data_IF_647653047651
#
_entry.id   IF_647653047651
#
_cell.length_a   1.000
_cell.length_b   1.000
_cell.length_c   1.000
_cell.angle_alpha   90.00
_cell.angle_beta   90.00
_cell.angle_gamma   90.00
#
_symmetry.space_group_name_H-M   'P 1'
#
loop_
_entity.id
_entity.type
_entity.pdbx_description
1 polymer ?
#
# COMPACT_ATOMS: atom_id res chain seq x y z
N UNK A 1 15.16 3.36 -8.03
CA UNK A 1 13.96 2.93 -6.72
C UNK A 1 14.58 3.91 -5.76
N UNK A 2 15.42 5.22 -5.39
CA UNK A 2 16.14 5.26 -3.97
C UNK A 2 15.06 6.31 -3.51
N UNK A 3 14.47 7.00 -4.54
CA UNK A 3 13.56 9.13 -4.67
C UNK A 3 12.76 8.62 -2.98
N UNK A 4 11.83 7.41 -3.14
CA UNK A 4 11.19 7.64 -2.41
C UNK A 4 11.52 7.40 -1.01
N UNK A 5 12.61 6.83 -0.66
CA UNK A 5 12.99 6.46 0.48
C UNK A 5 14.02 8.12 1.07
N UNK A 6 14.23 8.89 0.01
CA UNK A 6 14.75 9.96 0.64
C UNK A 6 13.37 10.84 0.99
N UNK A 7 12.32 11.02 0.07
CA UNK A 7 11.27 12.04 0.42
C UNK A 7 10.68 11.17 1.57
N UNK A 8 10.54 10.02 2.04
CA UNK A 8 9.76 9.85 2.99
C UNK A 8 10.04 10.07 4.32
N UNK A 9 11.80 10.08 4.27
CA UNK A 9 12.41 10.11 5.44
C UNK A 9 12.72 11.63 5.68
N UNK A 10 12.56 12.74 4.73
CA UNK A 10 12.76 14.15 4.82
C UNK A 10 10.76 14.62 5.62
N UNK A 11 10.26 13.81 5.27
CA UNK A 11 8.90 14.18 5.99
C UNK A 11 8.65 13.11 7.15
N UNK A 12 9.88 12.77 8.10
CA UNK A 12 9.57 12.33 8.99
C UNK A 12 9.13 10.69 9.14
N UNK A 13 8.64 10.27 7.90
CA UNK A 13 8.02 8.76 8.05
C UNK A 13 9.20 7.84 7.22
N UNK A 14 8.26 6.46 7.93
CA UNK A 14 9.77 5.25 7.08
C UNK A 14 8.44 4.79 5.95
N UNK A 15 9.67 4.71 4.83
CA UNK A 15 8.86 3.64 3.85
C UNK A 15 9.21 2.42 3.86
N UNK A 16 8.83 1.46 3.96
CA UNK A 16 8.67 -0.29 3.94
C UNK A 16 8.06 -0.93 2.97
N UNK A 17 8.78 -1.02 1.71
CA UNK A 17 8.38 -1.94 0.71
C UNK A 17 9.28 -3.21 1.22
N UNK A 18 8.08 -4.17 -0.08
CA UNK A 18 9.10 -5.50 -0.26
C UNK A 18 9.92 -5.11 -1.21
N UNK A 19 11.10 -5.90 -0.55
CA UNK A 19 12.65 -5.30 -1.79
C UNK A 19 12.29 -6.95 -2.51
N UNK A 20 12.00 -6.80 -3.92
CA UNK A 20 12.33 -7.74 -4.86
C UNK A 20 14.14 -7.76 -5.36
N UNK A 21 14.12 -9.06 -5.85
CA UNK A 21 15.22 -9.68 -6.75
C UNK A 21 16.69 -8.71 -5.73
N UNK A 22 16.53 -9.36 -4.49
CA UNK A 22 17.62 -9.31 -3.11
C UNK A 22 19.28 -9.37 -4.34
N UNK A 23 19.43 -10.21 -4.82
CA UNK A 23 20.46 -10.71 -5.77
C UNK A 23 20.83 -9.26 -6.59
N UNK A 24 20.24 -8.38 -7.04
CA UNK A 24 20.92 -7.88 -7.60
C UNK A 24 20.50 -6.30 -6.88
N UNK A 25 20.87 -6.58 -5.86
CA UNK A 25 20.30 -5.22 -5.29
C UNK A 25 21.83 -4.76 -4.68
N UNK A 26 22.14 -3.56 -4.52
CA UNK A 26 23.35 -3.13 -4.18
C UNK A 26 23.03 -2.18 -2.85
N UNK A 27 23.98 -2.16 -1.91
CA UNK A 27 23.94 -1.22 -1.40
C UNK A 27 24.99 -0.08 -1.46
N UNK A 28 24.66 0.65 -0.73
CA UNK A 28 25.24 2.23 -1.19
C UNK A 28 25.82 2.54 -0.16
N UNK A 29 27.27 3.36 0.52
CA UNK A 29 28.13 3.21 0.95
C UNK A 29 28.65 5.24 1.05
N UNK A 30 29.58 5.49 1.91
CA UNK A 30 29.82 6.65 1.42
C UNK A 30 31.55 6.25 0.88
N UNK A 31 31.74 5.31 0.90
CA UNK A 31 33.50 4.81 0.34
C UNK A 31 32.75 4.19 -0.62
N UNK A 32 34.25 4.15 -1.81
CA UNK A 32 34.09 3.09 -2.58
C UNK A 32 34.10 1.93 -2.27
N UNK A 33 33.41 0.78 -3.44
CA UNK A 33 33.86 -0.72 -3.17
C UNK A 33 34.82 -1.12 -2.65
N UNK A 34 35.84 -0.86 -2.96
CA UNK A 34 37.46 -1.08 -2.64
C UNK A 34 37.13 -1.42 -1.45
N UNK A 35 36.96 -0.35 -0.49
CA UNK A 35 37.28 -0.37 0.98
C UNK A 35 36.06 -1.71 1.59
N UNK A 36 35.47 -2.13 1.04
CA UNK A 36 34.75 -3.26 1.34
C UNK A 36 35.18 -4.34 0.73
N UNK A 37 36.38 -5.14 0.89
CA UNK A 37 36.88 -6.10 -0.29
C UNK A 37 35.95 -7.72 -0.35
N UNK A 38 35.19 -8.03 1.81
CA UNK A 38 34.42 -9.02 1.17
C UNK A 38 33.04 -9.02 0.38
N UNK A 39 32.45 -7.46 0.59
CA UNK A 39 31.25 -7.10 -0.09
C UNK A 39 31.27 -6.37 -1.24
N UNK A 40 32.50 -6.17 -1.80
CA UNK A 40 32.90 -5.18 -3.16
C UNK A 40 31.28 -5.41 -3.98
N UNK A 41 31.01 -6.67 -4.47
CA UNK A 41 30.00 -6.75 -5.22
C UNK A 41 28.60 -6.85 -5.18
N UNK A 42 28.54 -6.58 -3.67
CA UNK A 42 27.47 -6.12 -3.03
C UNK A 42 27.29 -4.51 -2.99
N UNK A 43 27.83 -3.45 -3.34
CA UNK A 43 28.45 -1.92 -3.31
C UNK A 43 28.28 -1.69 -4.39
N UNK A 44 27.36 -0.84 -4.76
CA UNK A 44 27.04 0.43 -5.91
C UNK A 44 28.03 0.99 -5.36
N UNK A 45 27.50 2.89 -6.52
CA UNK A 45 28.57 3.82 -6.54
C UNK A 45 28.46 4.26 -5.30
N UNK A 46 29.12 5.29 -4.85
CA UNK A 46 29.51 5.70 -3.48
C UNK A 46 28.03 6.90 -3.59
N UNK A 47 28.01 7.77 -2.24
CA UNK A 47 27.07 8.25 -2.04
C UNK A 47 27.69 10.00 -2.32
N UNK A 48 27.63 10.92 -2.86
CA UNK A 48 27.87 12.62 -3.30
C UNK A 48 27.10 12.68 -2.09
N UNK A 49 27.95 13.34 -0.99
CA UNK A 49 27.48 13.74 0.43
C UNK A 49 27.58 15.41 0.40
N UNK A 50 28.58 15.73 -0.74
CA UNK A 50 28.32 17.02 -0.93
C UNK A 50 26.95 18.10 -1.69
N UNK A 51 26.65 16.93 -2.65
CA UNK A 51 25.80 16.87 -3.31
C UNK A 51 24.37 17.19 -2.05
N UNK A 52 24.34 16.24 -1.61
CA UNK A 52 23.29 16.02 -0.39
C UNK A 52 23.42 17.70 0.68
N UNK A 53 24.32 17.81 0.98
CA UNK A 53 24.52 19.51 1.68
C UNK A 53 24.39 20.59 0.90
N UNK A 54 25.04 21.00 -0.16
CA UNK A 54 24.91 21.70 -1.28
C UNK A 54 23.52 21.85 -1.44
N UNK A 55 22.50 20.87 -1.37
CA UNK A 55 21.00 21.03 -1.99
C UNK A 55 20.22 20.57 -0.33
N UNK A 56 20.43 20.98 0.69
CA UNK A 56 20.14 20.63 1.68
C UNK A 56 18.39 21.47 1.86
N UNK A 57 18.92 23.04 1.80
CA UNK A 57 17.90 23.73 2.03
C UNK A 57 16.67 23.47 1.30
N UNK A 58 17.15 22.94 -0.59
CA UNK A 58 15.89 22.60 -1.44
C UNK A 58 15.51 21.38 -0.88
N UNK A 59 15.94 20.32 -0.59
CA UNK A 59 15.15 19.12 -0.11
C UNK A 59 14.43 19.90 1.21
N UNK A 60 14.61 20.53 2.75
CA UNK A 60 14.04 21.09 3.18
C UNK A 60 12.98 21.81 2.96
N UNK A 61 12.71 22.71 1.71
CA UNK A 61 11.93 23.13 1.25
C UNK A 61 10.81 22.33 0.25
N UNK A 62 10.82 21.05 0.09
CA UNK A 62 10.44 20.40 -1.10
C UNK A 62 9.39 19.47 0.21
N UNK A 63 10.18 18.91 1.40
CA UNK A 63 9.56 18.50 2.52
C UNK A 63 8.69 19.39 2.91
N UNK A 64 8.71 20.74 3.48
CA UNK A 64 7.69 21.75 4.08
C UNK A 64 6.80 21.47 2.82
N UNK A 65 6.78 21.87 1.47
CA UNK A 65 5.68 22.09 0.94
C UNK A 65 4.91 20.87 0.96
N UNK A 66 5.30 19.73 0.70
CA UNK A 66 4.63 18.53 1.11
C UNK A 66 3.74 18.76 1.78
N UNK A 67 4.31 18.76 3.03
CA UNK A 67 3.99 18.53 4.48
C UNK A 67 2.65 19.57 4.89
N UNK A 68 2.83 21.28 4.43
CA UNK A 68 1.90 22.48 4.32
C UNK A 68 0.89 22.12 2.85
N UNK A 69 1.12 20.72 2.39
CA UNK A 69 -0.21 20.17 1.79
C UNK A 69 0.12 21.50 0.00
N UNK A 70 1.30 22.45 -0.08
CA UNK A 70 1.49 23.44 -1.15
C UNK A 70 1.10 22.96 -2.29
N UNK A 71 2.11 21.23 -2.38
CA UNK A 71 2.25 20.44 -3.13
C UNK A 71 1.83 18.86 -3.52
N UNK A 72 1.55 18.58 -4.69
CA UNK A 72 1.14 17.06 -4.49
C UNK A 72 1.84 16.26 -4.89
N UNK A 73 2.62 15.15 -3.91
CA UNK A 73 3.84 14.29 -3.86
C UNK A 73 3.93 13.32 -5.08
N UNK A 74 2.81 12.86 -5.75
CA UNK A 74 2.91 12.93 -7.09
C UNK A 74 3.65 13.53 -7.75
N UNK A 75 3.01 14.65 -8.00
CA UNK A 75 3.28 15.46 -8.94
C UNK A 75 4.93 16.24 -9.15
N UNK A 76 5.83 16.03 -7.45
CA UNK A 76 7.08 16.61 -7.48
C UNK A 76 7.55 15.04 -8.29
N UNK A 77 7.41 13.62 -7.63
CA UNK A 77 7.97 12.82 -8.05
C UNK A 77 8.05 12.75 -9.57
N UNK A 78 7.12 13.20 -10.02
CA UNK A 78 6.35 12.59 -11.49
C UNK A 78 7.98 13.91 -12.45
N UNK A 79 7.96 14.93 -11.76
CA UNK A 79 8.54 16.48 -12.08
C UNK A 79 10.01 16.20 -12.07
N UNK A 80 10.72 15.56 -10.78
CA UNK A 80 12.12 14.86 -10.74
C UNK A 80 12.15 13.57 -11.67
N UNK A 81 11.16 12.86 -11.80
CA UNK A 81 11.87 11.95 -12.89
C UNK A 81 11.73 12.59 -14.19
N UNK A 82 11.12 12.97 -14.77
CA UNK A 82 11.25 13.69 -16.12
C UNK A 82 12.94 14.12 -16.52
N UNK A 83 13.70 14.64 -15.26
CA UNK A 83 14.73 15.01 -15.51
C UNK A 83 16.03 14.43 -14.99
N UNK A 84 15.62 13.51 -14.37
CA UNK A 84 17.05 12.61 -13.35
C UNK A 84 18.32 13.00 -13.67
N UNK A 85 18.69 13.30 -14.39
CA UNK A 85 20.55 13.72 -14.81
C UNK A 85 20.79 14.99 -14.58
N UNK A 86 19.84 16.33 -15.03
CA UNK A 86 19.80 17.52 -15.07
C UNK A 86 19.47 18.19 -13.83
N UNK A 87 18.75 17.95 -13.21
CA UNK A 87 18.08 18.22 -11.84
C UNK A 87 19.21 17.61 -10.57
N UNK A 88 19.99 18.83 -9.98
CA UNK A 88 21.08 18.37 -8.57
C UNK A 88 20.17 18.47 -7.93
N UNK A 89 18.98 18.53 -7.35
CA UNK A 89 17.73 18.55 -6.28
C UNK A 89 16.93 16.76 -6.28
N UNK A 90 16.95 16.60 -7.48
CA UNK A 90 16.58 14.89 -7.96
C UNK A 90 17.55 13.99 -7.68
N UNK A 91 19.07 14.18 -7.99
CA UNK A 91 20.31 13.64 -7.69
C UNK A 91 20.59 13.49 -6.69
N UNK A 92 20.31 14.94 -5.36
CA UNK A 92 20.71 14.90 -4.25
C UNK A 92 19.53 13.83 -3.14
N UNK A 93 18.24 14.49 -3.67
CA UNK A 93 17.23 13.25 -3.26
C UNK A 93 17.20 12.08 -3.23
N UNK A 94 17.47 11.49 -4.43
CA UNK A 94 18.00 10.11 -4.84
C UNK A 94 19.35 9.74 -4.31
N UNK A 95 20.83 10.27 -3.67
CA UNK A 95 21.25 9.86 -3.16
C UNK A 95 21.64 9.66 -1.47
N UNK A 96 20.52 10.73 -0.92
CA UNK A 96 19.61 10.53 0.40
C UNK A 96 19.16 9.30 0.56
N UNK A 97 18.45 8.87 -0.27
CA UNK A 97 17.53 8.03 -0.72
C UNK A 97 18.19 6.60 -0.57
N UNK A 98 19.79 6.67 -0.99
CA UNK A 98 20.29 5.65 -1.00
C UNK A 98 20.53 5.13 0.29
N UNK A 99 21.02 6.61 1.16
CA UNK A 99 21.17 6.04 2.97
C UNK A 99 20.30 5.26 3.24
N UNK A 100 18.96 5.89 3.15
CA UNK A 100 17.70 5.10 3.96
C UNK A 100 17.39 4.09 3.21
N UNK A 101 17.51 3.54 1.92
CA UNK A 101 17.43 2.32 1.53
C UNK A 101 18.60 1.46 1.85
N UNK A 102 19.71 1.62 1.88
CA UNK A 102 20.66 0.80 2.15
C UNK A 102 20.39 0.55 3.76
N UNK A 103 20.00 1.14 5.06
CA UNK A 103 19.77 0.82 6.18
C UNK A 103 18.78 0.53 6.10
N UNK A 104 17.82 0.33 5.35
CA UNK A 104 16.38 -0.78 5.19
C UNK A 104 17.24 -1.70 4.95
N UNK A 105 17.70 -2.18 3.78
CA UNK A 105 17.83 -3.37 3.50
C UNK A 105 19.37 -3.97 4.73
N UNK A 106 19.59 -3.11 5.52
CA UNK A 106 20.55 -4.40 6.26
C UNK A 106 19.27 -4.29 7.08
N UNK A 107 18.69 -4.20 7.88
CA UNK A 107 17.76 -4.25 8.89
C UNK A 107 16.34 -5.17 8.41
N UNK A 108 16.10 -5.23 6.81
CA UNK A 108 15.64 -5.85 6.32
C UNK A 108 16.37 -7.55 6.04
N UNK A 109 17.69 -7.74 5.90
CA UNK A 109 18.10 -8.99 5.99
C UNK A 109 18.25 -9.65 7.39
N UNK A 110 18.40 -8.80 8.42
CA UNK A 110 18.73 -9.25 9.66
C UNK A 110 17.45 -9.33 10.42
N UNK A 111 16.04 -9.09 9.32
CA UNK A 111 15.11 -8.79 10.58
C UNK A 111 13.84 -9.98 9.95
N UNK A 112 13.20 -10.93 10.34
CA UNK A 112 12.46 -12.04 9.66
C UNK A 112 11.03 -10.98 10.16
N UNK A 113 10.96 -10.49 11.41
CA UNK A 113 9.70 -10.32 11.56
C UNK A 113 9.44 -8.98 10.54
N UNK A 114 10.38 -8.09 10.29
CA UNK A 114 10.34 -6.72 8.82
C UNK A 114 9.53 -7.22 8.01
N UNK A 115 10.29 -8.15 7.32
CA UNK A 115 9.72 -9.00 6.60
C UNK A 115 8.70 -10.04 6.22
N UNK A 116 8.45 -9.81 7.31
CA UNK A 116 6.69 -10.49 7.55
C UNK A 116 5.68 -9.27 7.80
N UNK A 117 6.19 -8.41 7.97
CA UNK A 117 5.49 -7.30 8.53
C UNK A 117 5.39 -6.55 7.07
N UNK A 118 6.23 -6.14 6.01
CA UNK A 118 5.84 -6.03 5.21
C UNK A 118 5.21 -6.56 3.70
N UNK A 119 5.51 -7.88 3.95
CA UNK A 119 4.61 -9.29 3.14
C UNK A 119 3.43 -9.04 3.54
N UNK A 120 2.88 -9.15 5.07
CA UNK A 120 1.38 -8.41 5.36
C UNK A 120 0.78 -7.41 4.82
N UNK A 121 1.57 -5.81 4.89
CA UNK A 121 1.13 -5.03 4.07
C UNK A 121 1.15 -5.24 2.54
N UNK A 122 1.76 -6.06 1.81
CA UNK A 122 1.46 -6.40 0.79
C UNK A 122 0.29 -7.24 0.18
N UNK A 123 0.08 -8.16 0.62
CA UNK A 123 -1.13 -8.99 0.74
C UNK A 123 -2.30 -7.99 0.85
N UNK A 124 -2.29 -7.49 2.12
CA UNK A 124 -3.88 -6.41 1.89
C UNK A 124 -3.58 -5.66 1.12
N UNK A 125 -2.55 -4.94 0.25
CA UNK A 125 -2.69 -4.11 -0.76
C UNK A 125 -3.27 -4.90 -1.94
N UNK A 126 -2.59 -6.35 -2.32
CA UNK A 126 -3.28 -7.17 -3.37
C UNK A 126 -4.43 -7.50 -3.11
N UNK A 127 -5.51 -7.76 -2.04
CA UNK A 127 -6.47 -8.51 -2.03
C UNK A 127 -7.05 -7.48 -2.22
N UNK A 128 -6.84 -6.04 -1.72
CA UNK A 128 -7.91 -4.48 -2.30
C UNK A 128 -7.39 -4.16 -3.71
N UNK A 129 -6.93 -4.94 -4.24
CA UNK A 129 -6.31 -5.23 -5.74
C UNK A 129 -7.47 -5.79 -6.67
N UNK A 130 -7.26 -7.34 -5.88
CA UNK A 130 -8.31 -8.02 -6.51
C UNK A 130 -10.03 -7.95 -6.35
N UNK A 131 -10.46 -7.27 -5.20
CA UNK A 131 -11.41 -6.50 -4.93
C UNK A 131 -12.05 -5.68 -5.76
N UNK A 132 -10.98 -4.72 -6.15
CA UNK A 132 -11.13 -3.39 -7.38
C UNK A 132 -11.36 -4.21 -8.62
N UNK A 133 -10.83 -4.85 -9.27
CA UNK A 133 -10.77 -5.72 -10.22
C UNK A 133 -11.75 -6.36 -9.96
N UNK A 134 -12.43 -7.12 -9.17
CA UNK A 134 -13.72 -7.69 -9.33
C UNK A 134 -15.06 -6.74 -9.46
N UNK A 135 -15.19 -5.36 -8.81
CA UNK A 135 -16.27 -4.54 -9.20
C UNK A 135 -16.13 -4.39 -10.58
N UNK A 136 -14.69 -3.77 -11.08
CA UNK A 136 -14.54 -3.29 -12.64
C UNK A 136 -14.17 -4.42 -13.46
N UNK A 137 -14.84 -5.21 -13.57
CA UNK A 137 -14.58 -6.75 -14.05
C UNK A 137 -14.96 -6.24 -15.92
N UNK A 138 -15.87 -5.62 -15.84
CA UNK A 138 -16.27 -4.97 -17.57
C UNK A 138 -14.62 -4.77 -18.27
N UNK A 139 -13.61 -3.94 -17.87
CA UNK A 139 -12.92 -3.13 -18.38
C UNK A 139 -11.36 -4.36 -18.19
N UNK A 140 -11.63 -5.44 -17.60
CA UNK A 140 -10.71 -6.21 -17.08
C UNK A 140 -10.06 -5.95 -15.88
N UNK A 141 -10.56 -5.20 -15.51
CA UNK A 141 -9.89 -3.99 -14.01
C UNK A 141 -8.94 -2.75 -14.34
N UNK A 142 -8.84 -2.61 -16.08
CA UNK A 142 -8.05 -1.50 -16.51
C UNK A 142 -9.03 0.03 -16.69
N UNK A 143 -8.47 0.88 -15.97
CA UNK A 143 -9.40 2.52 -16.38
C UNK A 143 -8.52 2.99 -17.76
N UNK A 144 -9.22 2.87 -19.06
CA UNK A 144 -8.82 3.12 -20.20
C UNK A 144 -9.28 4.34 -21.02
N UNK A 145 -9.69 5.56 -19.77
CA UNK A 145 -10.12 6.76 -20.53
C UNK A 145 -8.99 7.41 -20.83
N UNK A 146 -9.31 8.78 -22.02
CA UNK A 146 -7.90 8.87 -22.50
C UNK A 146 -7.76 10.07 -21.97
N UNK A 147 -9.16 10.81 -20.96
CA UNK A 147 -9.03 12.23 -20.30
C UNK A 147 -8.42 11.54 -19.00
N UNK A 148 -7.83 12.23 -18.23
CA UNK A 148 -7.13 12.66 -16.87
C UNK A 148 -8.78 12.67 -16.14
N UNK A 149 -9.68 13.48 -16.40
CA UNK A 149 -10.85 13.95 -15.91
C UNK A 149 -11.75 12.31 -15.95
N UNK A 150 -12.02 12.00 -16.57
CA UNK A 150 -12.77 10.75 -17.10
C UNK A 150 -12.34 9.59 -16.21
N UNK A 151 -10.92 9.30 -16.45
CA UNK A 151 -9.73 8.62 -15.62
C UNK A 151 -9.84 9.08 -14.04
N UNK A 152 -10.06 10.12 -13.69
CA UNK A 152 -10.40 10.29 -11.93
C UNK A 152 -12.14 10.28 -11.67
N UNK A 153 -12.99 10.61 -12.22
CA UNK A 153 -14.16 10.20 -11.86
C UNK A 153 -14.24 8.80 -12.06
N UNK A 154 -13.79 7.52 -12.70
CA UNK A 154 -13.76 6.31 -12.64
C UNK A 154 -13.22 6.01 -11.51
N UNK A 155 -12.19 6.51 -11.53
CA UNK A 155 -11.32 5.82 -10.15
C UNK A 155 -12.28 6.16 -8.80
N UNK A 156 -12.92 7.68 -8.45
CA UNK A 156 -13.63 7.99 -7.59
C UNK A 156 -14.96 7.22 -7.23
N UNK A 157 -15.40 6.72 -8.61
CA UNK A 157 -16.05 5.91 -8.41
C UNK A 157 -16.32 3.90 -7.67
N UNK A 158 -15.01 3.79 -8.50
CA UNK A 158 -14.81 2.71 -8.19
C UNK A 158 -14.20 2.77 -6.62
N UNK A 159 -13.52 3.79 -6.02
CA UNK A 159 -13.27 3.62 -4.61
C UNK A 159 -14.48 3.72 -4.35
N UNK A 160 -15.38 4.69 -4.23
CA UNK A 160 -16.84 4.39 -3.39
C UNK A 160 -17.52 3.55 -3.39
N UNK A 161 -17.61 2.63 -4.30
CA UNK A 161 -18.22 1.12 -4.54
C UNK A 161 -17.21 0.04 -3.57
N UNK A 162 -16.11 0.30 -3.60
CA UNK A 162 -14.77 -0.77 -2.78
C UNK A 162 -15.50 -0.40 -1.44
N UNK A 163 -14.81 0.76 -1.00
CA UNK A 163 -15.54 1.40 -0.13
C UNK A 163 -16.52 1.22 0.93
N UNK A 164 -18.00 1.16 0.37
CA UNK A 164 -19.26 0.43 0.39
C UNK A 164 -19.30 -0.89 0.17
N UNK A 165 -18.67 -1.18 0.10
CA UNK A 165 -18.18 -2.97 -0.02
C UNK A 165 -17.75 -3.61 1.13
N UNK A 166 -16.34 -2.70 1.72
CA UNK A 166 -15.21 -3.04 2.48
C UNK A 166 -16.12 -2.74 4.18
N UNK A 167 -16.97 -1.58 3.99
CA UNK A 167 -17.96 -0.84 5.38
C UNK A 167 -18.31 -2.14 5.94
N UNK A 168 -19.58 -2.30 4.83
CA UNK A 168 -20.88 -3.24 4.61
C UNK A 168 -20.10 -4.69 5.66
N UNK A 169 -18.93 -5.54 5.03
CA UNK A 169 -18.50 -6.41 5.18
C UNK A 169 -17.32 -6.53 6.46
N UNK A 170 -17.09 -4.92 7.35
CA UNK A 170 -16.30 -4.69 8.35
C UNK A 170 -18.15 -5.02 9.40
N UNK A 171 -18.92 -4.05 9.06
CA UNK A 171 -19.98 -3.96 9.81
C UNK A 171 -20.74 -5.55 10.43
N UNK A 172 -21.03 -6.23 9.35
CA UNK A 172 -21.32 -7.38 9.12
C UNK A 172 -20.05 -8.79 9.84
N UNK A 173 -19.41 -8.53 9.55
CA UNK A 173 -18.13 -9.59 10.37
C UNK A 173 -18.07 -9.15 12.06
N UNK A 174 -18.50 -7.85 12.35
CA UNK A 174 -18.34 -7.32 13.89
C UNK A 174 -19.81 -7.94 14.22
N UNK A 175 -21.06 -7.52 13.50
CA UNK A 175 -22.16 -8.35 14.17
C UNK A 175 -22.24 -9.76 14.25
N UNK A 176 -21.78 -10.37 13.24
CA UNK A 176 -21.36 -11.93 13.18
C UNK A 176 -20.32 -12.76 14.50
N UNK A 177 -19.51 -12.08 14.72
CA UNK A 177 -18.62 -12.15 15.90
C UNK A 177 -19.41 -12.01 16.98
N UNK A 178 -19.82 -10.99 17.25
CA UNK A 178 -20.53 -10.68 18.32
C UNK A 178 -21.64 -11.96 19.14
N UNK A 179 -22.56 -12.13 17.78
CA UNK A 179 -23.74 -12.89 17.95
C UNK A 179 -23.27 -14.56 18.62
N UNK A 180 -22.30 -14.99 17.14
CA UNK A 180 -21.68 -16.45 17.91
C UNK A 180 -20.65 -16.05 19.04
N UNK A 181 -19.97 -15.20 19.78
CA UNK A 181 -19.49 -15.23 20.94
C UNK A 181 -21.34 -15.19 21.84
N UNK A 182 -22.02 -14.71 21.36
CA UNK A 182 -23.29 -14.49 22.25
C UNK A 182 -24.02 -16.30 22.94
N UNK A 183 -23.89 -16.51 21.36
CA UNK A 183 -24.14 -17.94 21.41
C UNK A 183 -23.24 -18.94 22.20
N UNK A 184 -22.36 -18.60 22.73
CA UNK A 184 -21.57 -19.33 23.73
C UNK A 184 -20.38 -19.88 23.02
N UNK A 185 -19.95 -19.35 21.33
CA UNK A 185 -18.69 -19.75 21.27
C UNK A 185 -17.60 -19.28 21.05
N UNK A 186 -16.71 -20.28 21.89
CA UNK A 186 -15.49 -19.64 21.84
C UNK A 186 -14.80 -18.74 20.50
N UNK A 187 -14.45 -17.78 20.35
CA UNK A 187 -13.89 -17.07 19.21
C UNK A 187 -12.77 -15.82 19.65
N UNK A 188 -11.18 -16.76 19.75
CA UNK A 188 -10.20 -16.16 20.32
C UNK A 188 -9.69 -15.08 19.62
N UNK A 189 -9.27 -13.77 20.35
CA UNK A 189 -8.87 -12.68 19.25
C UNK A 189 -7.60 -12.79 18.46
N UNK A 190 -6.77 -14.48 18.35
CA UNK A 190 -5.89 -14.35 17.37
C UNK A 190 -6.53 -15.36 16.14
N UNK A 191 -7.99 -15.71 16.02
CA UNK A 191 -8.24 -15.67 15.33
C UNK A 191 -9.09 -14.99 14.24
N UNK A 192 -9.42 -13.66 14.84
CA UNK A 192 -9.81 -12.19 14.59
C UNK A 192 -9.19 -11.25 13.53
N UNK A 193 -7.80 -11.96 13.80
CA UNK A 193 -6.87 -11.13 12.90
C UNK A 193 -6.23 -11.66 11.56
N UNK A 194 -7.03 -12.93 11.61
CA UNK A 194 -6.83 -13.62 10.19
C UNK A 194 -8.57 -13.50 9.32
N UNK A 195 -9.53 -12.39 9.99
CA UNK A 195 -10.35 -11.86 9.17
C UNK A 195 -10.17 -10.98 8.30
N UNK A 196 -10.23 -10.89 7.30
CA UNK A 196 -10.81 -9.79 6.01
C UNK A 196 -11.90 -9.03 5.48
N UNK A 197 -12.25 -7.68 5.45
CA UNK A 197 -13.55 -7.35 5.09
C UNK A 197 -13.46 -7.34 3.47
N UNK A 198 -12.21 -7.73 2.53
CA UNK A 198 -11.67 -7.01 1.58
C UNK A 198 -12.60 -9.04 0.05
N UNK A 199 -13.28 -9.26 0.97
CA UNK A 199 -13.86 -10.60 0.07
C UNK A 199 -15.18 -10.15 -0.42
N UNK A 200 -15.27 -10.41 -1.30
CA UNK A 200 -16.66 -10.14 -2.71
C UNK A 200 -17.69 -11.37 -3.13
N UNK A 201 -16.58 -12.57 -2.50
CA UNK A 201 -17.64 -13.73 -3.59
C UNK A 201 -18.92 -14.09 -2.79
N UNK A 202 -19.26 -13.52 -1.84
CA UNK A 202 -20.82 -13.41 -1.01
C UNK A 202 -21.63 -12.52 -1.80
N UNK A 203 -21.02 -11.36 -2.72
CA UNK A 203 -21.84 -10.17 -3.88
C UNK A 203 -21.91 -10.70 -4.89
N UNK A 204 -22.97 -10.80 -5.44
CA UNK A 204 -23.06 -10.86 -6.81
C UNK A 204 -23.04 -9.35 -7.59
N UNK A 205 -21.81 -9.29 -7.95
CA UNK A 205 -21.33 -7.82 -8.63
C UNK A 205 -21.64 -7.59 -10.47
N UNK A 206 -22.89 -8.86 -10.84
CA UNK A 206 -23.47 -8.36 -11.95
C UNK A 206 -24.72 -8.67 -11.33
N UNK A 207 -25.37 -8.42 -10.80
CA UNK A 207 -26.85 -8.30 -10.34
C UNK A 207 -27.29 -6.86 -10.55
N UNK A 208 -29.10 -7.00 -10.43
CA UNK A 208 -29.60 -6.27 -10.45
C UNK A 208 -29.78 -5.76 -9.06
N UNK A 209 -29.37 -4.38 -8.81
CA UNK A 209 -30.14 -4.21 -6.96
C UNK A 209 -30.97 -2.81 -7.02
N UNK A 210 -31.86 -3.10 -6.64
CA UNK A 210 -33.25 -2.49 -6.09
C UNK A 210 -33.14 -2.13 -4.89
N UNK A 211 -33.29 -0.74 -4.01
CA UNK A 211 -33.61 -0.27 -3.23
C UNK A 211 -34.57 -0.16 -2.07
N UNK A 212 -35.19 -0.81 -1.27
CA UNK A 212 -36.36 -0.42 -0.82
C UNK A 212 -35.88 -0.02 0.72
N UNK A 213 -36.10 1.48 0.86
CA UNK A 213 -35.75 1.85 1.95
C UNK A 213 -37.06 2.10 3.00
N UNK A 214 -38.15 1.26 2.88
CA UNK A 214 -38.91 1.06 3.48
C UNK A 214 -39.03 -0.39 4.53
N UNK A 215 -38.27 -1.50 3.74
CA UNK A 215 -38.06 -2.77 4.51
C UNK A 215 -36.61 -2.39 5.74
N UNK A 216 -37.23 -2.64 6.86
CA UNK A 216 -36.29 -2.69 8.31
C UNK A 216 -35.97 -4.38 8.09
N UNK A 217 -34.85 -4.78 8.30
CA UNK A 217 -34.51 -5.44 8.62
C UNK A 217 -34.63 -6.12 10.00
N UNK A 218 -35.10 -7.20 10.73
CA UNK A 218 -34.90 -7.52 12.20
C UNK A 218 -33.96 -7.23 12.36
N UNK A 219 -33.44 -6.45 13.93
CA UNK A 219 -32.00 -6.67 14.83
C UNK A 219 -31.11 -5.62 13.43
N UNK A 220 -32.20 -5.22 12.19
CA UNK A 220 -30.82 -4.39 11.44
C UNK A 220 -29.70 -4.71 10.47
N UNK A 221 -29.66 -6.32 10.28
CA UNK A 221 -29.23 -6.96 9.41
C UNK A 221 -29.36 -8.08 8.79
N UNK A 222 -29.50 -8.47 7.88
CA UNK A 222 -29.61 -9.63 6.96
C UNK A 222 -28.68 -11.10 7.66
N UNK A 223 -29.36 -12.16 7.79
CA UNK A 223 -28.96 -13.31 8.52
C UNK A 223 -27.78 -13.60 7.21
N UNK A 224 -26.84 -14.49 7.60
CA UNK A 224 -25.99 -15.20 6.53
C UNK A 224 -26.60 -16.71 5.90
N UNK A 225 -26.64 -16.67 4.49
CA UNK A 225 -26.94 -17.48 3.74
C UNK A 225 -25.69 -18.65 3.99
N UNK A 226 -25.85 -19.54 4.68
CA UNK A 226 -25.20 -20.87 4.67
C UNK A 226 -25.32 -21.37 3.63
N UNK A 227 -24.06 -22.16 2.88
CA UNK A 227 -24.30 -23.24 1.53
C UNK A 227 -25.01 -24.25 2.30
N UNK A 228 -25.70 -24.72 1.50
CA UNK A 228 -26.55 -26.27 1.79
C UNK A 228 -25.68 -26.97 2.19
N UNK A 229 -24.46 -27.60 2.28
CA UNK A 229 -23.32 -28.41 3.12
C UNK A 229 -23.54 -27.93 4.33
N UNK A 230 -23.65 -27.15 4.57
CA UNK A 230 -23.37 -25.82 5.92
C UNK A 230 -25.07 -25.88 7.26
N UNK A 231 -25.85 -25.99 6.45
CA UNK A 231 -27.33 -25.46 6.84
C UNK A 231 -27.68 -27.28 7.67
N UNK A 232 -26.85 -28.51 7.29
CA UNK A 232 -27.26 -29.77 7.54
C UNK A 232 -26.37 -30.30 8.52
N UNK A 233 -25.67 -29.49 9.20
CA UNK A 233 -24.78 -30.07 9.92
C UNK A 233 -24.71 -28.63 11.38
N UNK A 234 -25.87 -28.27 11.44
CA UNK A 234 -26.19 -27.21 12.61
C UNK A 234 -27.31 -27.75 12.94
#
# INVERSE_FOLDING_TARGET
MTTPFGLFALIGKRFSPRLRNLKDRKFHTFERSDAYPTLSNHIGAPINTALILDHWDDLLHLAASITTRSVVPSTILKKLSASPKQSHLARALRDLGRIERSLFMIEWYSSPALRRRCQAGLNRGEAAHKLKRAVFFHERGEIRDRSFESQAFRASGLNLVVSAIVHWNTVYLDRAVTQLKRAGRDIPDTLLKHISPLSWEHINLTGIYTWDAEHQMPNGFRSLRLPARLRNAA
#
